data_IF_706789981558
#
_entry.id   IF_706789981558
#
_cell.length_a   1.000
_cell.length_b   1.000
_cell.length_c   1.000
_cell.angle_alpha   90.00
_cell.angle_beta   90.00
_cell.angle_gamma   90.00
#
_symmetry.space_group_name_H-M   'P 1'
#
loop_
_entity.id
_entity.type
_entity.pdbx_description
1 polymer ?
#
# COMPACT_ATOMS: atom_id res chain seq x y z
N UNK A 1 -33.84 -4.57 1.42
CA UNK A 1 -33.44 -5.26 2.49
C UNK A 1 -33.37 -4.23 3.32
N UNK A 2 -33.80 -4.70 4.72
CA UNK A 2 -33.68 -3.58 5.97
C UNK A 2 -31.97 -3.30 6.17
N UNK A 3 -31.62 -2.12 5.98
CA UNK A 3 -30.69 -1.41 6.69
C UNK A 3 -30.02 -2.53 7.48
N UNK A 4 -30.31 -2.68 8.74
CA UNK A 4 -29.83 -3.01 10.01
C UNK A 4 -29.22 -4.54 9.17
N UNK A 5 -29.52 -5.36 8.84
CA UNK A 5 -29.11 -6.29 8.15
C UNK A 5 -27.62 -6.42 7.47
N UNK A 6 -27.96 -5.17 6.54
CA UNK A 6 -26.64 -4.61 5.74
C UNK A 6 -25.35 -4.73 6.50
N UNK A 7 -25.99 -3.57 7.71
CA UNK A 7 -24.78 -3.29 8.34
C UNK A 7 -24.32 -4.11 9.45
N UNK A 8 -24.76 -5.45 9.86
CA UNK A 8 -24.42 -6.59 10.47
C UNK A 8 -23.51 -7.40 9.70
N UNK A 9 -23.58 -7.64 8.30
CA UNK A 9 -22.96 -8.42 7.51
C UNK A 9 -21.77 -7.63 6.57
N UNK A 10 -22.02 -6.26 6.61
CA UNK A 10 -20.83 -5.56 6.62
C UNK A 10 -19.90 -5.47 7.85
N UNK A 11 -20.28 -5.80 8.81
CA UNK A 11 -19.30 -5.75 10.22
C UNK A 11 -18.79 -6.82 10.61
N UNK A 12 -19.62 -7.84 10.59
CA UNK A 12 -19.10 -9.11 9.94
C UNK A 12 -18.34 -9.85 9.33
N UNK A 13 -18.46 -9.47 8.09
CA UNK A 13 -16.97 -9.33 6.93
C UNK A 13 -15.70 -8.85 7.23
N UNK A 14 -15.92 -7.44 8.06
CA UNK A 14 -14.75 -6.45 8.20
C UNK A 14 -13.76 -6.79 9.55
N UNK A 15 -14.69 -7.52 10.20
CA UNK A 15 -14.15 -8.41 11.32
C UNK A 15 -13.29 -9.37 11.05
N UNK A 16 -13.96 -10.41 10.22
CA UNK A 16 -13.42 -11.49 9.43
C UNK A 16 -12.36 -11.07 8.46
N UNK A 17 -12.45 -10.48 7.97
CA UNK A 17 -11.25 -10.10 6.94
C UNK A 17 -10.37 -9.53 7.62
N UNK A 18 -10.23 -8.35 8.62
CA UNK A 18 -9.29 -8.40 9.82
C UNK A 18 -8.80 -9.44 10.73
N UNK A 19 -9.26 -10.68 11.10
CA UNK A 19 -9.08 -11.62 11.91
C UNK A 19 -8.56 -12.30 10.30
N UNK A 20 -8.83 -13.11 9.63
CA UNK A 20 -7.95 -13.78 8.86
C UNK A 20 -6.18 -12.49 8.02
N UNK A 21 -6.57 -11.28 8.22
CA UNK A 21 -5.07 -10.64 8.02
C UNK A 21 -4.05 -10.86 9.78
N UNK A 22 -5.08 -10.95 10.61
CA UNK A 22 -4.22 -10.75 11.90
C UNK A 22 -3.67 -12.27 12.02
N UNK A 23 -4.74 -13.23 11.15
CA UNK A 23 -4.02 -14.86 11.67
C UNK A 23 -2.70 -15.28 10.76
N UNK A 24 -2.83 -14.27 9.17
CA UNK A 24 -1.67 -14.41 8.22
C UNK A 24 -0.49 -13.69 8.57
N UNK A 25 -0.58 -12.74 9.50
CA UNK A 25 0.54 -12.25 9.53
C UNK A 25 1.08 -13.36 10.81
N UNK A 26 0.37 -13.96 12.00
CA UNK A 26 0.89 -14.88 12.51
C UNK A 26 1.69 -15.76 12.38
N UNK A 27 1.42 -16.16 11.11
CA UNK A 27 2.34 -17.36 10.36
C UNK A 27 2.99 -16.56 9.96
N UNK A 28 3.86 -15.58 10.22
CA UNK A 28 5.11 -14.91 10.08
C UNK A 28 5.97 -14.66 11.28
N UNK A 29 5.59 -14.87 12.05
CA UNK A 29 6.59 -14.28 13.26
C UNK A 29 7.15 -15.21 13.84
N UNK A 30 6.80 -17.14 13.23
CA UNK A 30 8.33 -17.99 13.54
C UNK A 30 8.75 -18.12 12.21
N UNK A 31 9.28 -17.31 11.45
CA UNK A 31 10.02 -17.36 10.31
C UNK A 31 11.72 -17.89 10.58
N UNK A 32 12.39 -19.17 10.00
CA UNK A 32 13.62 -19.29 10.42
C UNK A 32 14.83 -18.16 10.34
N UNK A 33 15.64 -18.13 10.49
CA UNK A 33 16.84 -17.09 10.87
C UNK A 33 17.34 -17.25 9.45
N UNK A 34 17.54 -15.88 8.88
CA UNK A 34 18.08 -15.75 7.67
C UNK A 34 19.47 -15.98 7.52
N UNK A 35 19.94 -16.23 8.47
CA UNK A 35 21.64 -16.68 8.55
C UNK A 35 22.08 -18.12 9.08
N UNK A 36 20.53 -18.66 9.58
CA UNK A 36 20.93 -20.12 9.62
C UNK A 36 20.81 -21.19 8.75
N UNK A 37 20.00 -22.10 8.75
CA UNK A 37 20.38 -23.59 7.63
C UNK A 37 19.44 -22.40 6.32
N UNK A 38 20.46 -22.48 5.18
CA UNK A 38 19.94 -22.16 3.96
C UNK A 38 18.66 -22.91 3.55
N UNK A 39 18.17 -24.15 3.57
CA UNK A 39 17.36 -25.14 3.56
C UNK A 39 16.08 -24.93 4.33
N UNK A 40 16.40 -24.39 5.24
CA UNK A 40 14.99 -24.01 6.12
C UNK A 40 14.60 -22.41 5.66
N UNK A 41 15.14 -22.01 5.56
CA UNK A 41 14.80 -20.33 4.65
C UNK A 41 14.15 -21.15 3.85
N UNK A 42 14.68 -21.78 2.24
CA UNK A 42 14.16 -21.80 0.95
C UNK A 42 12.67 -22.76 1.12
N UNK A 43 12.69 -23.29 2.61
CA UNK A 43 11.55 -24.47 2.45
C UNK A 43 10.41 -23.90 3.18
N UNK A 44 10.48 -22.77 4.36
CA UNK A 44 9.42 -21.36 4.72
C UNK A 44 9.12 -20.79 3.38
N UNK A 45 10.24 -19.93 2.59
CA UNK A 45 9.94 -18.99 1.63
C UNK A 45 8.83 -19.89 0.17
N UNK A 46 8.92 -21.05 -0.10
CA UNK A 46 8.14 -21.53 -1.15
C UNK A 46 7.43 -22.47 -0.42
N UNK A 47 7.30 -22.36 0.84
CA UNK A 47 6.00 -23.19 1.92
C UNK A 47 4.87 -22.18 2.06
N UNK A 48 3.50 -23.36 2.03
CA UNK A 48 2.18 -22.74 2.34
C UNK A 48 1.86 -21.12 3.19
N UNK A 49 2.74 -20.99 3.91
CA UNK A 49 2.94 -20.18 5.22
C UNK A 49 3.32 -18.75 4.46
N UNK A 50 4.37 -18.73 3.91
CA UNK A 50 4.43 -17.32 3.29
C UNK A 50 3.39 -17.11 2.01
N UNK A 51 3.39 -18.67 0.99
CA UNK A 51 2.51 -18.41 0.32
C UNK A 51 1.15 -17.33 0.36
N UNK A 52 0.52 -18.47 1.37
CA UNK A 52 -0.78 -17.80 1.98
C UNK A 52 -0.98 -16.51 1.99
N UNK A 53 0.12 -16.23 3.23
CA UNK A 53 0.25 -14.55 3.64
C UNK A 53 0.64 -13.61 2.31
N UNK A 54 1.79 -14.25 1.35
CA UNK A 54 1.21 -13.39 0.25
C UNK A 54 0.24 -13.35 -0.93
N UNK A 55 -0.53 -14.28 -0.86
CA UNK A 55 -1.49 -14.28 -1.47
C UNK A 55 -2.66 -13.49 -1.61
N UNK A 56 -2.67 -13.96 0.21
CA UNK A 56 -4.06 -12.59 0.61
C UNK A 56 -3.32 -11.51 0.62
N UNK A 57 -2.44 -11.11 0.97
CA UNK A 57 -1.77 -9.89 1.03
C UNK A 57 -2.55 -9.09 -0.48
N UNK A 58 -1.77 -9.92 -1.56
CA UNK A 58 -2.14 -9.69 -2.94
C UNK A 58 -3.16 -9.34 -3.21
N UNK A 59 -3.99 -10.15 -3.04
CA UNK A 59 -5.85 -10.56 -2.86
C UNK A 59 -6.25 -8.86 -2.65
N UNK A 60 -5.68 -8.74 -1.36
CA UNK A 60 -6.47 -7.29 -0.42
C UNK A 60 -6.10 -5.98 -1.26
N UNK A 61 -4.80 -5.94 -1.49
CA UNK A 61 -3.64 -4.71 -2.45
C UNK A 61 -4.96 -4.91 -3.99
N UNK A 62 -5.22 -5.58 -4.49
CA UNK A 62 -6.22 -5.78 -5.72
C UNK A 62 -7.19 -5.76 -5.59
N UNK A 63 -8.04 -5.91 -4.42
CA UNK A 63 -9.43 -5.14 -4.19
C UNK A 63 -9.16 -3.75 -3.56
N UNK A 64 -8.73 -3.52 -2.80
CA UNK A 64 -7.93 -2.21 -2.80
C UNK A 64 -7.91 -0.86 -3.79
N UNK A 65 -7.43 -1.82 -5.05
CA UNK A 65 -7.19 -0.82 -6.12
C UNK A 65 -8.52 -0.51 -6.63
N UNK A 66 -9.26 -1.63 -6.70
CA UNK A 66 -10.47 -1.80 -7.22
C UNK A 66 -11.57 -1.05 -7.22
N UNK A 67 -11.43 -0.53 -5.60
CA UNK A 67 -12.45 -0.57 -4.69
C UNK A 67 -11.99 1.76 -4.68
N UNK A 68 -11.08 1.59 -4.91
CA UNK A 68 -10.38 3.62 -5.35
C UNK A 68 -11.03 3.62 -6.70
N UNK A 69 -11.04 3.04 -7.61
CA UNK A 69 -11.10 3.46 -9.14
C UNK A 69 -12.85 2.98 -8.79
N UNK A 70 -13.46 2.05 -8.18
CA UNK A 70 -15.00 2.01 -8.14
C UNK A 70 -15.65 3.55 -7.85
N UNK A 71 -14.77 3.65 -7.01
CA UNK A 71 -15.25 5.34 -5.86
C UNK A 71 -14.89 6.48 -6.88
N UNK A 72 -13.58 6.63 -7.57
CA UNK A 72 -13.46 7.35 -8.18
C UNK A 72 -14.41 7.49 -9.41
N UNK A 73 -15.28 6.87 -10.48
CA UNK A 73 -15.91 6.90 -11.38
C UNK A 73 -17.72 6.91 -10.29
N UNK A 74 -17.69 6.62 -9.33
CA UNK A 74 -18.97 7.19 -8.71
C UNK A 74 -18.89 8.46 -8.72
N UNK A 75 -17.92 8.77 -8.28
CA UNK A 75 -17.47 10.30 -7.72
C UNK A 75 -17.73 10.82 -8.71
N UNK A 76 -16.92 10.49 -9.90
CA UNK A 76 -17.19 11.59 -11.48
C UNK A 76 -18.76 11.79 -11.60
N UNK A 77 -19.23 10.81 -11.95
CA UNK A 77 -20.80 10.62 -11.71
C UNK A 77 -21.43 11.75 -11.30
N UNK A 78 -21.41 11.53 -9.58
CA UNK A 78 -22.08 12.33 -8.75
C UNK A 78 -21.59 13.99 -8.15
N UNK A 79 -20.05 13.95 -8.57
CA UNK A 79 -19.72 15.23 -8.10
C UNK A 79 -18.31 15.47 -8.87
N UNK A 80 -18.36 15.85 -10.07
CA UNK A 80 -17.46 15.79 -10.66
C UNK A 80 -16.33 16.97 -10.63
N UNK A 81 -16.88 17.82 -10.36
CA UNK A 81 -15.94 19.21 -9.72
C UNK A 81 -14.86 18.86 -8.85
N UNK A 82 -15.36 18.39 -7.86
CA UNK A 82 -14.41 17.84 -6.56
C UNK A 82 -14.02 16.67 -7.14
N UNK A 83 -14.39 15.35 -8.27
CA UNK A 83 -13.34 14.63 -8.35
C UNK A 83 -12.59 15.19 -9.56
N UNK A 84 -12.38 16.09 -10.50
CA UNK A 84 -11.41 16.58 -10.97
C UNK A 84 -10.11 17.40 -10.24
N UNK A 85 -10.24 17.91 -8.86
CA UNK A 85 -9.44 18.33 -7.92
C UNK A 85 -9.19 17.20 -7.10
N UNK A 86 -9.54 15.96 -7.37
CA UNK A 86 -8.79 14.82 -6.82
C UNK A 86 -7.81 14.04 -7.94
N UNK A 87 -8.08 14.09 -9.28
CA UNK A 87 -7.59 13.77 -10.16
C UNK A 87 -6.17 14.72 -10.41
N UNK A 88 -6.33 15.98 -10.24
CA UNK A 88 -4.90 16.78 -9.89
C UNK A 88 -3.96 16.61 -8.79
N UNK A 89 -4.70 16.11 -8.21
CA UNK A 89 -3.78 15.55 -6.56
C UNK A 89 -2.94 14.27 -7.33
N UNK A 90 -3.73 13.22 -7.68
CA UNK A 90 -3.33 12.29 -8.21
C UNK A 90 -1.84 12.61 -9.55
N UNK A 91 -2.25 13.52 -10.63
CA UNK A 91 -1.41 14.39 -11.56
C UNK A 91 -0.01 14.47 -10.48
N UNK A 92 -0.54 15.37 -9.52
CA UNK A 92 0.68 16.26 -8.97
C UNK A 92 1.72 15.15 -8.15
N UNK A 93 0.95 13.86 -7.65
CA UNK A 93 1.68 13.11 -7.05
C UNK A 93 2.81 12.18 -8.32
N UNK A 94 1.83 12.05 -9.13
CA UNK A 94 2.59 11.68 -10.60
C UNK A 94 4.26 12.57 -10.76
N UNK A 95 4.02 13.44 -10.90
CA UNK A 95 4.64 14.74 -11.43
C UNK A 95 6.05 14.52 -9.93
N UNK A 96 5.63 14.27 -9.19
CA UNK A 96 6.69 14.21 -8.25
C UNK A 96 7.13 12.91 -8.09
N UNK A 97 6.74 11.81 -8.81
CA UNK A 97 7.19 10.49 -9.12
C UNK A 97 8.34 11.02 -10.05
N UNK A 98 7.67 11.48 -11.27
CA UNK A 98 8.39 11.37 -12.40
C UNK A 98 10.05 12.17 -12.17
N UNK A 99 10.15 13.52 -11.15
CA UNK A 99 11.00 14.24 -10.53
C UNK A 99 11.84 13.20 -9.85
N UNK A 100 11.47 12.32 -9.00
CA UNK A 100 12.19 11.00 -7.89
C UNK A 100 13.18 10.32 -9.09
N UNK A 101 12.28 9.88 -9.92
CA UNK A 101 12.54 8.96 -11.12
C UNK A 101 13.86 9.83 -12.07
N UNK A 102 13.34 10.56 -12.37
CA UNK A 102 14.53 11.67 -13.22
C UNK A 102 15.38 11.79 -12.22
N UNK A 103 15.64 12.52 -11.01
CA UNK A 103 16.81 12.37 -10.12
C UNK A 103 17.72 11.32 -9.86
N UNK A 104 17.14 10.13 -10.06
CA UNK A 104 17.26 8.88 -9.98
C UNK A 104 17.87 8.27 -8.75
N UNK A 105 18.63 7.10 -8.42
CA UNK A 105 18.76 6.78 -6.91
C UNK A 105 20.51 6.49 -6.90
N UNK A 106 20.80 6.77 -5.87
CA UNK A 106 22.34 5.67 -5.44
C UNK A 106 22.49 4.58 -5.01
N UNK A 107 21.15 3.51 -4.68
CA UNK A 107 20.94 2.72 -4.48
C UNK A 107 21.38 1.70 -5.07
N UNK A 108 22.18 0.28 -5.49
CA UNK A 108 22.48 -0.47 -5.91
C UNK A 108 21.73 -2.11 -5.66
N UNK A 109 21.83 -2.88 -6.30
CA UNK A 109 21.72 -4.11 -5.84
C UNK A 109 23.12 -4.90 -4.29
N UNK A 110 23.64 -4.06 -4.84
CA UNK A 110 24.86 -4.32 -3.69
C UNK A 110 24.77 -3.41 -2.29
N UNK A 111 24.45 -2.14 -2.37
CA UNK A 111 23.87 -1.47 -1.35
C UNK A 111 22.94 -2.21 -0.50
N UNK A 112 21.39 -2.52 -1.08
CA UNK A 112 20.37 -3.24 -0.82
C UNK A 112 20.67 -4.71 -0.71
N UNK A 113 21.67 -4.96 -1.12
CA UNK A 113 21.99 -6.23 -0.43
C UNK A 113 20.82 -7.35 -0.84
N UNK A 114 20.65 -7.53 -2.32
CA UNK A 114 19.45 -8.02 -2.92
C UNK A 114 20.40 -9.70 -2.99
N UNK A 115 19.19 -10.26 -2.85
CA UNK A 115 19.64 -12.21 -2.81
C UNK A 115 19.62 -12.16 -4.51
N UNK A 116 18.92 -11.95 -4.89
CA UNK A 116 18.21 -11.99 -6.90
C UNK A 116 18.36 -10.61 -7.18
N UNK A 117 19.28 -10.24 -7.90
CA UNK A 117 20.12 -9.00 -8.46
C UNK A 117 18.56 -8.59 -9.40
N UNK A 118 18.23 -7.67 -9.48
CA UNK A 118 17.43 -6.99 -9.97
C UNK A 118 17.85 -5.84 -11.17
N UNK A 119 17.40 -5.40 -11.91
CA UNK A 119 17.40 -4.28 -13.08
C UNK A 119 17.69 -2.52 -12.43
N UNK A 120 18.85 -2.15 -12.67
CA UNK A 120 19.10 -0.92 -11.57
C UNK A 120 17.38 -0.19 -12.44
N UNK A 121 16.17 -0.09 -13.47
CA UNK A 121 15.64 0.71 -13.27
C UNK A 121 14.40 -0.11 -12.30
N UNK A 122 14.34 -1.16 -12.28
CA UNK A 122 13.52 -1.44 -11.24
C UNK A 122 13.85 -1.07 -9.97
N UNK A 123 15.30 -0.74 -9.50
CA UNK A 123 15.73 -0.36 -7.98
C UNK A 123 15.39 1.52 -8.36
N UNK A 124 15.25 1.76 -9.66
CA UNK A 124 15.20 3.44 -9.65
C UNK A 124 13.71 3.34 -9.59
N UNK A 125 13.20 3.34 -10.46
CA UNK A 125 11.21 2.94 -10.32
C UNK A 125 11.01 2.51 -8.86
N UNK A 126 11.85 2.08 -7.89
CA UNK A 126 10.73 1.12 -6.70
C UNK A 126 11.52 2.50 -5.76
N UNK A 127 12.63 2.85 -5.83
CA UNK A 127 13.06 4.40 -4.61
C UNK A 127 11.89 5.48 -5.29
N UNK A 128 12.03 5.52 -6.53
CA UNK A 128 11.07 7.00 -6.68
C UNK A 128 10.24 6.29 -6.09
N UNK A 129 9.17 5.75 -6.42
CA UNK A 129 7.47 5.36 -5.75
C UNK A 129 7.94 5.40 -3.92
N UNK A 130 8.87 5.25 -3.97
CA UNK A 130 9.25 5.17 -1.97
C UNK A 130 9.25 6.70 -1.25
N UNK A 131 9.89 7.57 -2.05
CA UNK A 131 10.10 8.78 -2.14
C UNK A 131 8.31 9.84 -2.38
N UNK A 132 7.87 9.44 -3.13
CA UNK A 132 6.85 10.00 -3.38
C UNK A 132 5.68 9.19 -2.43
N UNK A 133 5.76 8.43 -1.89
CA UNK A 133 5.21 7.91 -0.92
C UNK A 133 5.25 8.24 0.24
N UNK A 134 6.61 8.59 0.80
CA UNK A 134 6.88 9.84 1.57
C UNK A 134 6.52 11.13 1.58
N UNK A 135 6.65 11.60 0.88
CA UNK A 135 6.11 12.98 0.37
C UNK A 135 4.67 13.14 0.64
N UNK A 136 3.90 12.32 0.01
CA UNK A 136 2.48 12.38 -0.30
C UNK A 136 1.95 12.30 1.60
N UNK A 137 2.78 11.21 2.12
CA UNK A 137 2.07 10.85 3.84
C UNK A 137 2.53 12.25 4.45
N UNK A 138 3.23 12.88 4.27
CA UNK A 138 3.86 14.08 5.14
C UNK A 138 3.18 15.24 4.74
N UNK A 139 3.11 15.77 3.49
CA UNK A 139 1.93 16.50 2.74
C UNK A 139 0.67 16.19 3.58
N UNK A 140 -0.10 15.05 3.29
CA UNK A 140 -1.15 14.26 4.18
C UNK A 140 -1.19 15.43 5.46
N UNK A 141 -0.22 14.51 6.69
CA UNK A 141 -0.25 15.10 7.44
C UNK A 141 -0.29 16.25 8.10
N UNK A 142 0.81 17.21 6.64
CA UNK A 142 0.75 18.80 7.37
C UNK A 142 -1.09 19.36 7.01
N UNK A 143 -1.18 18.78 6.09
CA UNK A 143 -2.90 19.10 5.90
C UNK A 143 -3.76 18.73 7.23
N UNK A 144 -3.39 17.79 7.60
CA UNK A 144 -4.21 17.47 8.71
C UNK A 144 -4.32 18.13 10.04
N UNK A 145 -2.85 18.72 10.43
CA UNK A 145 -2.36 19.70 11.30
C UNK A 145 -2.87 20.63 11.06
N UNK A 146 -2.86 21.63 9.94
CA UNK A 146 -3.31 22.43 9.53
C UNK A 146 -4.66 22.59 9.77
N UNK A 147 -5.41 21.59 9.05
CA UNK A 147 -6.89 21.58 8.79
C UNK A 147 -7.45 21.59 10.66
N UNK A 148 -6.35 21.30 11.43
CA UNK A 148 -7.11 21.32 12.87
C UNK A 148 -6.98 22.73 13.45
N UNK A 149 -5.87 23.57 13.55
CA UNK A 149 -5.91 24.77 13.46
C UNK A 149 -6.75 25.53 13.12
N UNK A 150 -7.07 25.32 11.55
CA UNK A 150 -8.24 26.42 11.10
C UNK A 150 -9.31 26.22 11.82
N UNK A 151 -9.56 25.13 12.17
CA UNK A 151 -11.16 24.50 12.52
C UNK A 151 -10.76 25.34 14.24
N UNK A 152 -9.82 24.96 14.84
CA UNK A 152 -10.09 25.80 16.41
C UNK A 152 -9.71 27.26 16.54
N UNK A 153 -9.70 28.00 15.17
CA UNK A 153 -9.69 29.31 15.57
C UNK A 153 -10.95 30.34 15.04
N UNK A 154 -11.90 29.64 14.47
CA UNK A 154 -13.43 29.54 14.47
C UNK A 154 -14.44 29.25 15.40
#
# INVERSE_FOLDING_TARGET
MKSKNLNLYMNILKVVLVAIGVVSCLLLFNGPDINGDPKEVEDFRDGARLGFASVFTGFIVFLGIGLILFFFVVQLISNPKKTVLSILGLIAALVIYLVFWAAGTSDTNETLQLRHPVDQATITATSAGLWTTLVAITVGLLAIISGFFTRSIK
#
